data_IF_098796284885
#
_entry.id   IF_098796284885
#
_cell.length_a   1.000
_cell.length_b   1.000
_cell.length_c   1.000
_cell.angle_alpha   90.00
_cell.angle_beta   90.00
_cell.angle_gamma   90.00
#
_symmetry.space_group_name_H-M   'P 1'
#
loop_
_entity.id
_entity.type
_entity.pdbx_description
1 polymer ?
#
# COMPACT_ATOMS: atom_id res chain seq x y z
N UNK A 1 -2.25 -28.78 9.49
CA UNK A 1 -1.17 -27.66 9.11
C UNK A 1 -2.02 -26.49 9.61
N UNK A 2 -1.59 -26.33 10.73
CA UNK A 2 -1.96 -24.95 11.58
C UNK A 2 -1.17 -23.64 10.47
N UNK A 3 -2.01 -23.28 9.56
CA UNK A 3 -1.47 -22.21 8.87
C UNK A 3 -0.89 -20.65 9.90
N UNK A 4 0.20 -20.56 10.02
CA UNK A 4 0.83 -19.58 10.99
C UNK A 4 -0.06 -18.42 10.63
N UNK A 5 -1.05 -17.98 11.07
CA UNK A 5 -1.65 -16.18 11.13
C UNK A 5 -0.94 -15.34 11.04
N UNK A 6 -1.54 -13.94 11.08
CA UNK A 6 -0.30 -12.79 11.26
C UNK A 6 -0.90 -12.75 12.43
N UNK A 7 -0.18 -12.86 13.50
CA UNK A 7 0.09 -12.58 14.79
C UNK A 7 0.65 -10.67 14.95
N UNK A 8 -0.07 -10.14 16.05
CA UNK A 8 0.24 -9.02 15.94
C UNK A 8 2.03 -8.21 15.84
N UNK A 9 2.75 -9.15 16.43
CA UNK A 9 4.11 -9.17 16.47
C UNK A 9 5.00 -8.82 14.50
N UNK A 10 4.22 -10.17 13.90
CA UNK A 10 4.56 -10.05 12.14
C UNK A 10 4.15 -9.21 11.83
N UNK A 11 2.63 -8.70 12.02
CA UNK A 11 2.12 -7.90 11.40
C UNK A 11 2.88 -6.36 11.16
N UNK A 12 3.34 -6.34 12.97
CA UNK A 12 3.40 -4.83 13.32
C UNK A 12 5.16 -4.88 12.51
N UNK A 13 6.04 -5.73 12.08
CA UNK A 13 6.69 -6.24 11.86
C UNK A 13 7.08 -5.53 10.01
N UNK A 14 5.64 -6.41 9.47
CA UNK A 14 5.48 -6.34 8.22
C UNK A 14 5.14 -4.91 7.71
N UNK A 15 4.20 -3.82 8.67
CA UNK A 15 3.87 -2.49 8.33
C UNK A 15 5.19 -1.99 8.32
N UNK A 16 6.02 -1.98 9.36
CA UNK A 16 7.51 -1.62 9.42
C UNK A 16 8.51 -1.59 7.72
N UNK A 17 8.20 -2.66 7.45
CA UNK A 17 8.98 -2.94 6.46
C UNK A 17 8.60 -2.53 5.07
N UNK A 18 7.18 -2.41 5.22
CA UNK A 18 7.04 -1.82 3.77
C UNK A 18 7.18 -0.22 4.48
N UNK A 19 6.79 0.44 5.04
CA UNK A 19 6.65 2.11 5.77
C UNK A 19 8.62 2.60 5.18
N UNK A 20 9.41 1.45 5.15
CA UNK A 20 10.84 2.02 5.15
C UNK A 20 11.50 1.38 3.04
N UNK A 21 10.02 0.65 2.48
CA UNK A 21 10.52 0.48 1.51
C UNK A 21 11.57 -0.84 1.28
N UNK A 22 12.36 -0.89 2.40
CA UNK A 22 13.19 -2.15 2.45
C UNK A 22 13.30 -2.95 1.41
N UNK A 23 12.09 -3.81 0.73
CA UNK A 23 11.87 -5.34 0.56
C UNK A 23 12.16 -6.45 0.47
N UNK A 24 11.88 -6.26 2.32
CA UNK A 24 12.46 -7.22 2.81
C UNK A 24 11.39 -8.29 3.05
N UNK A 25 10.61 -9.29 1.98
CA UNK A 25 10.02 -10.28 1.90
C UNK A 25 10.18 -11.30 2.56
N UNK A 26 10.80 -11.58 3.54
CA UNK A 26 11.71 -12.94 4.51
C UNK A 26 10.16 -13.22 5.35
N UNK A 27 9.42 -12.20 5.58
CA UNK A 27 8.31 -12.77 6.61
C UNK A 27 6.98 -13.26 5.85
N UNK A 28 6.81 -13.02 4.59
CA UNK A 28 5.68 -13.37 3.26
C UNK A 28 6.04 -14.72 3.02
N UNK A 29 7.10 -15.47 3.37
CA UNK A 29 7.63 -16.60 2.71
C UNK A 29 6.64 -17.67 3.42
N UNK A 30 6.01 -18.69 3.25
CA UNK A 30 5.77 -19.98 3.61
C UNK A 30 3.73 -19.62 4.67
N UNK A 31 3.22 -18.06 4.33
CA UNK A 31 2.53 -17.52 5.15
C UNK A 31 1.48 -16.94 4.01
N UNK A 32 0.08 -16.88 4.40
CA UNK A 32 -0.89 -16.77 3.29
C UNK A 32 -1.05 -15.11 3.40
N UNK A 33 -0.86 -14.75 1.98
CA UNK A 33 -0.67 -13.22 1.69
C UNK A 33 -2.46 -12.58 2.18
N UNK A 34 -3.95 -13.28 1.95
CA UNK A 34 -4.62 -12.97 2.16
C UNK A 34 -5.03 -11.66 3.22
N UNK A 35 -4.63 -11.76 4.05
CA UNK A 35 -5.17 -10.91 4.58
C UNK A 35 -4.15 -9.63 4.83
N UNK A 36 -3.09 -9.57 4.16
CA UNK A 36 -2.30 -8.35 4.32
C UNK A 36 -1.38 -7.67 2.52
N UNK A 37 -2.58 -8.50 1.57
CA UNK A 37 -2.18 -8.46 0.34
C UNK A 37 -1.08 -6.20 0.14
N UNK A 38 -2.38 -6.07 0.94
CA UNK A 38 -1.50 -4.33 0.24
C UNK A 38 -0.31 -4.13 1.51
N UNK A 39 -0.08 -4.28 1.78
CA UNK A 39 1.51 -4.88 2.81
C UNK A 39 2.46 -5.32 2.27
N UNK A 40 1.92 -6.44 1.76
CA UNK A 40 2.58 -7.37 1.03
C UNK A 40 3.08 -6.99 -1.02
N UNK A 41 1.95 -6.62 -1.25
CA UNK A 41 2.33 -5.50 -2.19
C UNK A 41 3.64 -4.50 -2.57
N UNK A 42 3.82 -3.74 -1.06
CA UNK A 42 4.31 -2.60 -1.02
C UNK A 42 6.03 -3.52 -0.80
N UNK A 43 5.97 -4.18 -0.13
CA UNK A 43 7.42 -4.99 0.01
C UNK A 43 7.85 -5.48 -1.01
N UNK A 44 6.97 -6.39 -1.65
CA UNK A 44 7.26 -7.24 -3.13
C UNK A 44 7.80 -6.14 -4.05
N UNK A 45 7.04 -4.95 -4.31
CA UNK A 45 7.35 -3.83 -5.23
C UNK A 45 8.46 -3.13 -5.05
N UNK A 46 9.10 -3.10 -3.55
CA UNK A 46 10.31 -2.31 -3.48
C UNK A 46 11.71 -3.54 -3.33
N UNK A 47 10.96 -4.49 -3.29
CA UNK A 47 11.67 -6.13 -3.40
C UNK A 47 12.16 -6.05 -4.83
N UNK A 48 11.40 -6.40 -5.95
CA UNK A 48 11.71 -6.30 -7.34
C UNK A 48 12.89 -5.56 -7.57
N UNK A 49 12.34 -3.82 -7.18
CA UNK A 49 13.09 -2.71 -7.78
C UNK A 49 14.62 -2.42 -7.40
N UNK A 50 14.51 -3.55 -6.28
CA UNK A 50 15.96 -3.52 -5.47
C UNK A 50 16.67 -5.00 -6.61
N UNK A 51 16.29 -5.46 -7.24
CA UNK A 51 16.91 -6.93 -8.21
C UNK A 51 16.42 -8.20 -6.97
N UNK A 52 15.38 -8.26 -5.83
CA UNK A 52 15.51 -9.38 -5.13
C UNK A 52 15.31 -10.77 -5.52
N UNK A 53 14.88 -12.19 -5.57
CA UNK A 53 14.36 -12.73 -5.70
C UNK A 53 13.21 -12.92 -5.14
N UNK A 54 12.04 -12.06 -5.08
CA UNK A 54 10.50 -12.49 -4.94
C UNK A 54 9.65 -12.52 -5.71
N UNK A 55 10.03 -12.46 -7.34
CA UNK A 55 8.69 -12.86 -8.38
C UNK A 55 7.58 -13.90 -7.83
N UNK A 56 7.84 -15.12 -7.28
CA UNK A 56 6.94 -15.90 -6.76
C UNK A 56 6.18 -15.30 -6.08
N UNK A 57 6.41 -14.68 -5.08
CA UNK A 57 5.77 -14.20 -4.36
C UNK A 57 5.03 -13.11 -4.80
N UNK A 58 5.44 -12.42 -5.60
CA UNK A 58 4.95 -10.95 -6.55
C UNK A 58 3.91 -11.45 -7.25
N UNK A 59 3.63 -12.91 -7.65
CA UNK A 59 2.95 -13.24 -8.99
C UNK A 59 1.57 -13.92 -8.01
N UNK A 60 1.85 -14.55 -6.59
CA UNK A 60 1.20 -14.57 -5.86
C UNK A 60 0.56 -13.76 -5.18
N UNK A 61 1.05 -12.81 -5.01
CA UNK A 61 -0.11 -11.95 -4.24
C UNK A 61 -0.48 -10.81 -5.24
N UNK A 62 -0.29 -10.67 -6.55
CA UNK A 62 -0.81 -10.50 -8.12
C UNK A 62 -2.64 -11.07 -7.86
N UNK A 63 -1.98 -12.07 -8.42
CA UNK A 63 -3.49 -12.82 -8.40
C UNK A 63 -4.45 -12.87 -7.25
N UNK A 64 -3.88 -13.05 -5.79
CA UNK A 64 -4.81 -12.30 -4.71
C UNK A 64 -5.03 -10.97 -4.32
N UNK A 65 -4.52 -10.15 -5.24
CA UNK A 65 -5.28 -8.74 -5.40
C UNK A 65 -6.51 -8.90 -6.47
N UNK A 66 -6.23 -9.05 -7.68
CA UNK A 66 -7.16 -9.58 -8.83
C UNK A 66 -8.18 -10.74 -8.40
N UNK A 67 -8.25 -11.53 -7.33
CA UNK A 67 -9.18 -12.45 -7.26
C UNK A 67 -10.06 -11.31 -5.96
N UNK A 68 -9.34 -10.66 -5.15
CA UNK A 68 -10.29 -9.87 -4.18
C UNK A 68 -10.80 -8.70 -4.66
N UNK A 69 -10.54 -8.28 -5.14
CA UNK A 69 -10.99 -7.01 -6.27
C UNK A 69 -11.51 -5.69 -5.15
N UNK A 70 -10.84 -5.66 -4.11
CA UNK A 70 -10.97 -4.30 -2.52
C UNK A 70 -10.62 -2.72 -3.25
N UNK A 71 -11.05 -1.87 -3.16
CA UNK A 71 -10.09 -0.81 -3.40
C UNK A 71 -8.79 -0.77 -2.74
N UNK A 72 -8.04 0.00 -3.98
CA UNK A 72 -6.48 -0.29 -4.04
C UNK A 72 -5.78 -1.56 -4.63
N UNK A 73 -6.36 -2.58 -4.88
CA UNK A 73 -5.98 -3.98 -4.99
C UNK A 73 -5.77 -3.54 -6.50
N UNK A 74 -6.42 -3.16 -7.95
CA UNK A 74 -6.16 -2.95 -8.86
C UNK A 74 -4.91 -1.56 -8.94
N UNK A 75 -4.91 -0.68 -8.57
CA UNK A 75 -3.43 -0.04 -8.83
C UNK A 75 -2.33 -0.56 -8.01
N UNK A 76 -2.20 -1.09 -6.85
CA UNK A 76 -1.24 -2.21 -6.54
C UNK A 76 -0.78 -3.54 -8.19
N UNK A 77 -1.96 -3.81 -8.18
CA UNK A 77 -1.81 -5.04 -9.42
C UNK A 77 -1.05 -4.47 -10.57
N UNK A 78 -1.13 -3.25 -10.74
CA UNK A 78 -1.28 -2.31 -11.71
C UNK A 78 0.66 -2.14 -11.46
N UNK A 79 1.01 -1.34 -10.29
CA UNK A 79 2.33 -1.67 -9.87
C UNK A 79 3.27 -2.62 -9.90
N UNK A 80 2.72 -3.56 -9.01
CA UNK A 80 3.30 -4.80 -9.56
C UNK A 80 3.78 -5.98 -10.57
N UNK A 81 2.20 -5.29 -11.61
CA UNK A 81 2.61 -5.59 -12.88
C UNK A 81 3.61 -5.30 -13.61
N UNK A 82 3.72 -3.70 -13.81
CA UNK A 82 5.08 -3.13 -14.10
C UNK A 82 6.25 -3.59 -13.27
N UNK A 83 6.39 -3.95 -11.80
CA UNK A 83 7.69 -4.00 -11.57
C UNK A 83 8.46 -5.60 -11.71
N UNK A 84 7.15 -6.02 -12.87
CA UNK A 84 7.60 -7.91 -13.42
C UNK A 84 7.92 -7.39 -14.41
N UNK A 85 7.77 -6.67 -15.37
CA UNK A 85 8.44 -5.81 -16.82
C UNK A 85 7.17 -6.74 -17.60
N UNK A 86 5.87 -7.06 -16.94
CA UNK A 86 4.77 -7.51 -17.61
C UNK A 86 4.04 -6.38 -18.21
N UNK A 87 3.66 -5.40 -17.50
CA UNK A 87 3.02 -4.26 -17.98
C UNK A 87 3.54 -3.21 -18.24
N UNK A 88 3.41 -1.96 -18.90
CA UNK A 88 3.96 -0.56 -18.71
C UNK A 88 3.41 0.21 -17.59
N UNK A 89 4.31 1.21 -16.48
CA UNK A 89 3.42 1.87 -15.64
C UNK A 89 2.83 2.62 -16.22
N UNK A 90 1.55 3.04 -14.98
CA UNK A 90 0.37 3.95 -15.31
C UNK A 90 0.57 4.84 -14.90
N UNK A 91 1.92 5.91 -15.11
CA UNK A 91 2.60 6.96 -15.43
C UNK A 91 1.88 7.89 -14.19
N UNK A 92 1.24 7.52 -13.05
CA UNK A 92 1.09 8.40 -11.46
C UNK A 92 2.30 9.01 -11.26
N UNK A 93 2.25 9.84 -10.58
CA UNK A 93 3.69 10.55 -10.02
C UNK A 93 3.61 9.98 -8.65
N UNK A 94 4.70 9.62 -8.00
CA UNK A 94 5.37 9.45 -7.11
C UNK A 94 4.99 10.41 -6.14
N UNK A 95 4.32 9.65 -4.89
CA UNK A 95 4.19 10.56 -3.50
C UNK A 95 4.59 9.81 -2.02
N UNK A 96 5.43 10.52 -1.55
CA UNK A 96 6.27 9.64 -0.38
C UNK A 96 4.80 9.89 0.99
N UNK A 97 3.95 9.24 0.35
CA UNK A 97 3.06 9.05 1.38
C UNK A 97 2.81 7.79 2.19
N UNK A 98 2.11 8.27 3.58
CA UNK A 98 1.72 7.33 4.58
C UNK A 98 0.13 6.66 4.23
N UNK A 99 0.02 5.54 3.40
CA UNK A 99 -1.59 5.54 3.23
C UNK A 99 -2.07 4.79 5.13
N UNK A 100 -2.00 4.14 6.05
CA UNK A 100 -2.58 4.51 6.94
C UNK A 100 -2.75 5.65 7.57
N UNK A 101 -1.71 6.64 7.17
CA UNK A 101 -2.21 7.97 7.93
C UNK A 101 -3.60 8.44 7.13
N UNK A 102 -3.40 9.02 5.64
CA UNK A 102 -4.35 9.38 4.70
C UNK A 102 -5.92 8.21 5.34
N UNK A 103 -5.10 6.96 5.28
CA UNK A 103 -6.93 6.08 6.07
C UNK A 103 -7.27 6.96 7.14
N UNK A 104 -6.70 6.90 7.88
CA UNK A 104 -6.95 7.44 9.14
C UNK A 104 -8.18 8.74 9.14
N UNK A 105 -7.28 10.04 8.09
CA UNK A 105 -8.04 10.69 7.66
C UNK A 105 -9.21 10.28 7.26
N UNK A 106 -9.33 9.50 6.17
CA UNK A 106 -10.39 9.15 5.44
C UNK A 106 -11.92 9.07 6.76
N UNK A 107 -11.11 7.88 7.43
CA UNK A 107 -12.23 8.13 8.42
C UNK A 107 -12.48 8.64 9.79
N UNK A 108 -11.61 9.59 10.43
CA UNK A 108 -11.90 10.98 11.21
C UNK A 108 -12.83 12.36 9.95
N UNK A 109 -11.96 12.79 8.85
CA UNK A 109 -12.67 13.70 8.51
C UNK A 109 -11.55 14.84 8.48
N UNK A 110 -11.73 16.13 8.22
CA UNK A 110 -11.37 17.42 8.27
C UNK A 110 -9.39 17.61 8.05
N UNK A 111 -8.79 16.64 7.32
CA UNK A 111 -7.45 16.64 7.10
C UNK A 111 -7.74 16.66 5.33
N UNK A 112 -6.35 17.63 5.48
CA UNK A 112 -5.93 17.48 3.87
C UNK A 112 -4.33 16.95 3.82
N UNK A 113 -4.21 16.50 2.63
CA UNK A 113 -2.69 15.80 1.79
C UNK A 113 -1.83 17.11 1.46
N UNK A 114 -1.15 17.38 1.69
CA UNK A 114 0.07 18.06 1.25
C UNK A 114 0.62 17.02 0.24
N UNK A 115 0.78 17.81 -0.67
CA UNK A 115 0.97 16.91 -2.44
C UNK A 115 2.61 16.92 -2.16
N UNK A 116 3.16 17.83 -2.10
CA UNK A 116 4.71 18.33 -2.07
C UNK A 116 5.28 17.23 -1.35
N UNK A 117 5.05 16.97 0.12
CA UNK A 117 5.20 16.07 0.99
C UNK A 117 4.98 14.71 1.93
N UNK A 118 3.72 14.79 1.12
CA UNK A 118 2.98 13.78 1.73
C UNK A 118 2.31 13.64 2.71
N UNK A 119 2.11 14.69 3.71
CA UNK A 119 2.08 15.44 5.17
C UNK A 119 0.56 14.97 4.99
N UNK A 120 0.01 14.66 6.15
CA UNK A 120 -1.73 14.40 6.41
C UNK A 120 -1.86 15.49 7.63
N UNK A 121 -2.59 16.29 7.55
CA UNK A 121 -2.45 18.03 8.02
C UNK A 121 -3.97 18.59 8.18
N UNK A 122 -4.15 19.37 9.47
CA UNK A 122 -5.47 19.59 9.94
C UNK A 122 -5.91 20.24 8.72
N UNK A 123 -7.33 20.44 8.06
CA UNK A 123 -7.65 21.43 7.00
C UNK A 123 -7.42 22.57 7.48
N UNK A 124 -7.44 23.28 8.77
CA UNK A 124 -7.53 24.75 9.37
C UNK A 124 -6.15 25.24 9.62
N UNK A 125 -5.21 24.22 9.36
CA UNK A 125 -3.38 24.24 9.66
C UNK A 125 -3.39 24.48 8.63
N UNK A 126 -3.42 24.18 7.18
CA UNK A 126 -2.82 24.22 6.16
C UNK A 126 -3.50 23.79 4.38
N UNK A 127 -2.97 24.48 3.43
CA UNK A 127 -3.39 24.08 2.26
C UNK A 127 -3.27 22.65 1.49
N UNK A 128 -4.28 21.61 1.12
CA UNK A 128 -3.65 20.84 0.61
C UNK A 128 -4.82 20.29 -0.37
N UNK A 129 -4.87 18.96 -0.71
CA UNK A 129 -5.78 17.63 -1.23
C UNK A 129 -6.53 17.79 -0.08
N UNK A 130 -8.00 17.92 0.00
CA UNK A 130 -9.17 17.55 1.20
C UNK A 130 -9.30 15.89 1.01
N UNK A 131 -8.58 15.18 1.89
CA UNK A 131 -8.82 14.01 2.26
C UNK A 131 -10.57 13.63 2.63
N UNK A 132 -11.39 12.88 1.81
CA UNK A 132 -12.97 12.94 2.04
C UNK A 132 -12.81 12.05 3.25
N UNK A 133 -13.88 12.25 3.78
CA UNK A 133 -14.45 11.23 4.82
C UNK A 133 -15.06 10.64 3.96
N UNK A 134 -15.09 9.04 4.55
CA UNK A 134 -16.09 7.58 4.02
C UNK A 134 -15.89 6.59 5.04
N UNK A 135 -16.98 5.86 4.40
CA UNK A 135 -16.97 4.60 5.23
C UNK A 135 -16.30 3.79 4.75
N UNK A 136 -15.14 3.27 5.28
CA UNK A 136 -14.05 2.77 4.57
C UNK A 136 -14.02 1.08 4.60
N UNK A 137 -13.43 -0.01 4.26
CA UNK A 137 -14.05 -1.72 4.08
C UNK A 137 -13.27 -1.51 5.90
N UNK A 138 -13.89 -3.12 6.44
CA UNK A 138 -12.83 -3.36 7.57
C UNK A 138 -11.75 -3.84 6.72
N UNK A 139 -10.57 -3.70 7.98
CA UNK A 139 -9.72 -4.42 8.26
C UNK A 139 -8.61 -3.23 7.69
N UNK A 140 -7.25 -3.07 8.86
CA UNK A 140 -6.64 -2.26 8.15
C UNK A 140 -5.45 -2.30 6.56
N UNK A 141 -5.17 -3.41 6.13
CA UNK A 141 -4.93 -3.50 4.68
C UNK A 141 -6.01 -2.92 3.93
N UNK A 142 -7.48 -3.04 3.92
CA UNK A 142 -8.38 -3.10 2.97
C UNK A 142 -8.40 -1.73 3.06
N UNK A 143 -8.75 -0.90 4.53
CA UNK A 143 -8.49 0.69 4.37
C UNK A 143 -7.45 1.27 3.94
N UNK A 144 -5.95 1.03 3.76
CA UNK A 144 -5.04 0.91 2.87
C UNK A 144 -5.30 1.08 1.35
N UNK A 145 -5.72 -0.12 0.91
CA UNK A 145 -6.12 0.18 -0.02
C UNK A 145 -7.11 1.02 -0.89
N UNK A 146 -8.18 1.32 0.19
CA UNK A 146 -9.51 2.33 -0.29
C UNK A 146 -8.39 3.86 -0.70
N UNK A 147 -7.34 4.37 0.46
CA UNK A 147 -6.68 5.51 0.26
C UNK A 147 -5.60 5.35 -0.93
N UNK A 148 -5.11 4.12 -1.12
CA UNK A 148 -4.46 4.03 -2.22
C UNK A 148 -5.34 4.51 -3.70
N UNK A 149 -6.68 3.83 -3.60
CA UNK A 149 -7.22 3.84 -4.98
C UNK A 149 -7.58 5.27 -4.33
N UNK A 150 -8.12 6.29 -3.85
CA UNK A 150 -8.06 7.63 -3.81
C UNK A 150 -6.60 8.68 -4.26
N UNK A 151 -5.83 8.18 -4.10
CA UNK A 151 -4.55 9.00 -4.17
C UNK A 151 -4.10 8.70 -5.86
N UNK A 152 -4.78 7.48 -6.59
CA UNK A 152 -4.51 7.15 -7.89
C UNK A 152 -5.27 8.05 -8.30
N UNK A 153 -6.59 8.22 -7.56
CA UNK A 153 -7.50 9.08 -8.05
C UNK A 153 -7.44 10.63 -8.36
N UNK A 154 -6.47 11.29 -7.33
CA UNK A 154 -5.19 12.28 -7.47
C UNK A 154 -4.32 12.49 -8.15
N UNK A 155 -4.27 11.24 -9.14
CA UNK A 155 -2.92 10.99 -10.13
C UNK A 155 -1.87 10.65 -9.43
N UNK A 156 -1.62 10.31 -8.44
CA UNK A 156 -0.67 10.10 -6.99
C UNK A 156 -0.64 8.33 -7.41
N UNK A 157 0.38 7.73 -6.88
CA UNK A 157 0.59 6.56 -6.48
C UNK A 157 1.92 6.68 -5.43
N UNK A 158 1.35 5.97 -4.10
CA UNK A 158 1.93 6.17 -2.65
C UNK A 158 3.81 5.36 -2.80
N UNK A 159 4.91 6.10 -2.78
CA UNK A 159 6.29 5.48 -2.55
C UNK A 159 6.71 5.35 -1.26
N UNK A 160 7.46 4.70 -0.49
CA UNK A 160 7.93 4.78 0.73
C UNK A 160 8.65 6.06 1.26
N UNK A 161 8.17 6.67 2.18
CA UNK A 161 9.15 7.79 2.83
C UNK A 161 10.77 7.63 3.01
N UNK A 162 11.48 8.45 2.21
CA UNK A 162 13.15 8.63 2.04
C UNK A 162 12.95 9.34 3.15
N UNK A 163 13.72 8.97 4.72
CA UNK A 163 13.88 9.54 5.59
C UNK A 163 15.42 10.33 5.35
#
# INVERSE_FOLDING_TARGET
>A
MCVTEWGEAALARLRADAHRGLGDAGLLQGRPLTPVLQYAGDVLVAGLARGRDVRPLALACLDGLDERGLPGDAELADELAAALGVRAPTGLAPLPVDLGAVAAAMEDGFQVLDPERGDVLPADEAEGLPVPPGDLPEGEDARRGAARAWLAGQGFRPVPRSL
#
